data_IF_049481383396
#
_entry.id   IF_049481383396
#
_cell.length_a   1.000
_cell.length_b   1.000
_cell.length_c   1.000
_cell.angle_alpha   90.00
_cell.angle_beta   90.00
_cell.angle_gamma   90.00
#
_symmetry.space_group_name_H-M   'P 1'
#
loop_
_entity.id
_entity.type
_entity.pdbx_description
1 polymer ?
#
# COMPACT_ATOMS: atom_id res chain seq x y z
N UNK A 1 22.57 11.04 10.13
CA UNK A 1 21.88 9.43 9.29
C UNK A 1 21.62 8.31 9.95
N UNK A 2 20.98 8.54 11.46
CA UNK A 2 21.50 7.50 12.45
C UNK A 2 19.85 6.50 12.29
N UNK A 3 20.15 5.43 13.04
CA UNK A 3 19.45 4.00 13.15
C UNK A 3 17.80 4.71 13.35
N UNK A 4 17.03 5.80 13.60
CA UNK A 4 16.36 6.19 13.72
C UNK A 4 15.42 6.14 12.42
N UNK A 5 16.09 6.55 11.57
CA UNK A 5 16.04 6.68 9.93
C UNK A 5 15.76 5.41 9.56
N UNK A 6 16.13 4.54 9.54
CA UNK A 6 16.06 2.95 9.46
C UNK A 6 15.19 2.34 10.03
N UNK A 7 14.83 2.42 11.56
CA UNK A 7 13.65 2.23 11.94
C UNK A 7 12.08 3.08 11.62
N UNK A 8 12.05 3.77 11.15
CA UNK A 8 10.85 4.35 10.44
C UNK A 8 10.77 3.85 8.94
N UNK A 9 12.32 4.03 8.00
CA UNK A 9 11.76 2.84 7.05
C UNK A 9 11.22 1.88 7.14
N UNK A 10 11.82 0.81 7.87
CA UNK A 10 10.99 -0.28 8.58
C UNK A 10 9.93 -0.54 8.55
N UNK A 11 9.56 0.36 9.75
CA UNK A 11 8.03 0.61 10.15
C UNK A 11 6.96 1.14 9.16
N UNK A 12 7.47 1.97 8.48
CA UNK A 12 6.43 2.40 7.10
C UNK A 12 6.54 1.66 6.28
N UNK A 13 7.53 0.59 5.99
CA UNK A 13 7.46 -0.53 5.12
C UNK A 13 6.33 -2.04 5.61
N UNK A 14 6.59 -1.90 6.33
CA UNK A 14 5.62 -2.84 7.42
C UNK A 14 4.19 -2.25 7.19
N UNK A 15 3.73 -1.46 7.45
CA UNK A 15 2.83 -0.80 7.72
C UNK A 15 2.07 -0.59 6.24
N UNK A 16 2.65 -0.16 5.28
CA UNK A 16 2.50 0.00 3.81
C UNK A 16 1.76 -1.81 3.22
N UNK A 17 3.30 -2.48 3.77
CA UNK A 17 2.92 -3.73 3.30
C UNK A 17 1.74 -4.75 3.84
N UNK A 18 0.71 -4.27 5.13
CA UNK A 18 0.04 -4.52 6.01
C UNK A 18 -1.28 -4.28 5.27
N UNK A 19 -1.01 -3.08 4.93
CA UNK A 19 -2.24 -2.67 4.07
C UNK A 19 -2.99 -3.56 2.69
N UNK A 20 -1.60 -3.36 1.85
CA UNK A 20 -2.00 -4.02 1.09
C UNK A 20 -2.38 -5.58 1.03
N UNK A 21 -1.31 -6.02 2.39
CA UNK A 21 -2.28 -7.40 3.12
C UNK A 21 -3.59 -7.26 2.97
N UNK A 22 -4.00 -6.45 3.81
CA UNK A 22 -5.88 -6.31 3.94
C UNK A 22 -6.37 -5.86 2.27
N UNK A 23 -5.92 -5.21 1.48
CA UNK A 23 -6.53 -4.99 0.28
C UNK A 23 -7.17 -6.60 -0.20
N UNK A 24 -5.68 -7.23 -0.99
CA UNK A 24 -5.81 -8.44 -1.22
C UNK A 24 -6.83 -9.38 -0.61
N UNK A 25 -7.03 -9.77 0.84
CA UNK A 25 -7.34 -9.96 1.36
C UNK A 25 -9.36 -9.63 1.25
N UNK A 26 -9.36 -8.66 1.50
CA UNK A 26 -10.80 -8.30 0.71
C UNK A 26 -10.90 -8.43 -0.73
N UNK A 27 -10.12 -8.55 -1.91
CA UNK A 27 -10.21 -8.80 -2.97
C UNK A 27 -10.37 -10.28 -2.84
N UNK A 28 -9.72 -10.87 -2.31
CA UNK A 28 -10.26 -12.69 -2.16
C UNK A 28 -11.21 -13.05 -1.59
N UNK A 29 -11.68 -12.27 -0.67
CA UNK A 29 -13.29 -12.84 -0.07
C UNK A 29 -14.16 -11.98 -0.83
N UNK A 30 -13.90 -11.35 -1.75
CA UNK A 30 -15.31 -10.99 -2.12
C UNK A 30 -14.95 -11.23 -3.83
N UNK A 31 -14.15 -12.30 -4.38
CA UNK A 31 -13.38 -12.49 -5.80
C UNK A 31 -15.00 -12.74 -6.33
N UNK A 32 -15.80 -14.05 -5.49
CA UNK A 32 -16.97 -14.23 -6.31
C UNK A 32 -18.15 -13.88 -6.33
N UNK A 33 -17.92 -12.34 -5.94
CA UNK A 33 -19.67 -11.53 -5.51
C UNK A 33 -19.76 -10.89 -6.73
N UNK A 34 -20.48 -10.90 -7.62
CA UNK A 34 -21.17 -10.28 -8.49
C UNK A 34 -20.68 -8.78 -8.95
N UNK A 35 -20.17 -7.67 -9.72
CA UNK A 35 -20.37 -6.72 -9.33
C UNK A 35 -19.45 -6.08 -8.55
N UNK A 36 -18.02 -6.54 -8.04
CA UNK A 36 -17.42 -6.70 -7.04
C UNK A 36 -16.00 -6.09 -7.77
N UNK A 37 -16.07 -4.50 -7.61
CA UNK A 37 -14.75 -3.87 -8.08
C UNK A 37 -13.66 -4.33 -7.19
N UNK A 38 -12.91 -4.93 -7.64
CA UNK A 38 -11.22 -5.34 -7.05
C UNK A 38 -10.48 -3.14 -6.82
N UNK A 39 -9.57 -3.90 -5.34
CA UNK A 39 -9.64 -2.88 -4.66
C UNK A 39 -7.88 -3.10 -4.98
N UNK A 40 -7.12 -1.69 -5.27
CA UNK A 40 -5.78 -2.04 -5.39
C UNK A 40 -4.82 -0.82 -4.70
N UNK A 41 -3.73 -0.62 -3.88
CA UNK A 41 -3.00 -0.04 -3.13
C UNK A 41 -1.62 0.75 -3.95
N UNK A 42 -2.08 2.22 -3.97
CA UNK A 42 -0.47 2.84 -4.64
C UNK A 42 0.22 3.06 -3.57
N UNK A 43 1.77 2.37 -3.61
CA UNK A 43 2.46 3.18 -2.89
C UNK A 43 3.44 3.71 -3.09
N UNK A 44 3.91 4.72 -2.44
CA UNK A 44 4.71 6.18 -3.34
C UNK A 44 5.81 5.59 -2.08
N UNK A 45 7.39 5.93 -2.29
CA UNK A 45 8.76 6.28 -1.52
C UNK A 45 8.25 8.01 -1.25
N UNK A 46 8.57 7.73 -0.30
CA UNK A 46 9.16 9.07 0.64
C UNK A 46 10.40 9.59 0.52
N UNK A 47 10.88 10.29 -0.19
CA UNK A 47 12.27 11.16 -0.26
C UNK A 47 12.29 12.32 0.34
N UNK A 48 12.94 12.58 1.24
CA UNK A 48 13.92 13.84 1.61
C UNK A 48 15.10 13.90 1.43
N UNK A 49 15.74 15.21 1.86
CA UNK A 49 17.39 15.60 1.52
C UNK A 49 18.24 14.75 0.75
N UNK A 50 17.42 14.24 -0.28
CA UNK A 50 18.08 12.95 -1.16
C UNK A 50 18.80 11.74 -1.07
N UNK A 51 17.83 11.20 0.15
CA UNK A 51 17.60 9.90 0.65
C UNK A 51 15.99 9.35 0.88
N UNK A 52 15.99 8.04 0.51
CA UNK A 52 15.10 7.33 0.78
C UNK A 52 14.50 7.01 2.35
N UNK A 53 12.85 7.81 2.68
CA UNK A 53 12.74 8.09 4.30
C UNK A 53 11.70 7.20 4.33
N UNK A 54 11.62 6.12 3.59
CA UNK A 54 10.13 5.54 4.03
C UNK A 54 8.98 5.25 2.96
N UNK A 55 8.04 4.71 3.09
CA UNK A 55 7.16 4.73 2.41
C UNK A 55 5.75 4.81 2.52
N UNK A 56 4.77 4.96 2.01
CA UNK A 56 3.85 5.22 2.43
C UNK A 56 2.36 4.85 1.66
N UNK A 57 1.07 4.84 2.11
CA UNK A 57 -0.32 4.41 1.04
C UNK A 57 -0.46 5.62 0.42
N UNK A 58 -0.40 5.79 -0.52
CA UNK A 58 -0.52 6.84 -1.18
C UNK A 58 -2.48 6.91 -1.61
N UNK A 59 -2.42 6.06 -2.69
CA UNK A 59 -4.02 5.82 -2.72
C UNK A 59 -4.68 4.20 -2.56
N UNK A 60 -5.80 4.34 -2.34
CA UNK A 60 -6.38 2.80 -2.67
C UNK A 60 -7.92 3.64 -3.89
N UNK A 61 -7.54 2.61 -4.77
CA UNK A 61 -8.17 2.59 -6.30
C UNK A 61 -9.66 1.31 -6.20
N UNK A 62 -10.39 1.71 -6.44
CA UNK A 62 -11.28 0.48 -6.80
C UNK A 62 -10.79 0.64 -8.75
N UNK A 63 -10.97 -0.34 -9.21
CA UNK A 63 -10.53 -1.34 -10.08
C UNK A 63 -12.10 -2.14 -10.95
N UNK A 64 -12.88 -1.18 -11.14
CA UNK A 64 -13.76 -1.92 -11.81
C UNK A 64 -13.56 -1.61 -13.45
N UNK A 65 -13.36 -3.05 -13.64
CA UNK A 65 -13.51 -2.90 -15.62
C UNK A 65 -14.63 -2.56 -16.25
N UNK A 66 -14.49 -1.88 -16.64
CA UNK A 66 -15.58 -0.73 -17.34
C UNK A 66 -15.18 -0.93 -19.19
N UNK A 67 -15.71 -1.69 -19.42
CA UNK A 67 -15.72 -2.49 -21.01
C UNK A 67 -16.46 -1.32 -22.30
#
# INVERSE_FOLDING_TARGET
MSINSIINTAYTGLSASQAAIRTISNNVANVNTPGYARQTVDLEGLVAGGGGFGVRVSNVQRVADSS
#
